data_IF_225816065925
#
_entry.id   IF_225816065925
#
_cell.length_a   1.000
_cell.length_b   1.000
_cell.length_c   1.000
_cell.angle_alpha   90.00
_cell.angle_beta   90.00
_cell.angle_gamma   90.00
#
_symmetry.space_group_name_H-M   'P 1'
#
loop_
_entity.id
_entity.type
_entity.pdbx_description
1 polymer ?
#
# COMPACT_ATOMS: atom_id res chain seq x y z
N UNK A 1 26.33 3.47 -8.61
CA UNK A 1 27.77 3.68 -9.11
C UNK A 1 28.66 2.37 -8.83
N UNK A 2 29.00 1.95 -7.59
CA UNK A 2 29.55 1.13 -7.20
C UNK A 2 29.22 -0.01 -7.59
N UNK A 3 28.00 -0.53 -7.49
CA UNK A 3 27.38 -1.61 -8.28
C UNK A 3 27.76 -1.88 -9.43
N UNK A 4 27.86 -0.73 -10.57
CA UNK A 4 28.29 -1.08 -12.24
C UNK A 4 29.62 -1.31 -12.42
N UNK A 5 30.17 -0.47 -11.25
CA UNK A 5 31.98 -0.81 -11.39
C UNK A 5 32.61 -2.08 -11.06
N UNK A 6 32.11 -2.58 -10.00
CA UNK A 6 32.49 -3.86 -9.80
C UNK A 6 31.86 -4.90 -10.46
N UNK A 7 30.50 -4.68 -11.35
CA UNK A 7 29.94 -5.90 -12.05
C UNK A 7 30.58 -5.93 -13.36
N UNK A 8 31.27 -4.66 -13.92
CA UNK A 8 32.05 -4.46 -15.28
C UNK A 8 33.52 -5.32 -15.03
N UNK A 9 34.36 -4.89 -13.74
CA UNK A 9 35.46 -5.25 -13.47
C UNK A 9 35.59 -7.27 -13.61
N UNK A 10 34.33 -7.82 -13.19
CA UNK A 10 34.46 -9.09 -12.99
C UNK A 10 33.63 -9.49 -14.37
N UNK A 11 33.64 -8.84 -15.43
CA UNK A 11 33.03 -8.76 -16.92
C UNK A 11 31.76 -9.00 -17.03
N UNK A 12 30.66 -8.71 -16.11
CA UNK A 12 28.80 -8.46 -15.75
C UNK A 12 28.38 -7.31 -16.57
N UNK A 13 27.35 -7.63 -16.44
CA UNK A 13 26.54 -6.31 -17.20
C UNK A 13 26.08 -5.16 -15.95
N UNK A 14 27.21 -4.03 -16.80
CA UNK A 14 26.87 -2.96 -15.60
C UNK A 14 25.51 -2.08 -15.10
N UNK A 15 24.93 -2.46 -16.22
CA UNK A 15 23.57 -2.01 -16.28
C UNK A 15 22.81 -2.86 -15.82
N UNK A 16 22.71 -4.19 -15.82
CA UNK A 16 21.93 -4.88 -14.69
C UNK A 16 22.31 -4.96 -13.10
N UNK A 17 23.54 -5.13 -13.37
CA UNK A 17 24.30 -4.73 -11.57
C UNK A 17 23.24 -3.68 -10.74
N UNK A 18 23.24 -2.37 -11.58
CA UNK A 18 22.39 -1.13 -11.30
C UNK A 18 20.86 -1.27 -10.82
N UNK A 19 20.31 -2.11 -12.20
CA UNK A 19 19.21 -2.59 -12.00
C UNK A 19 18.59 -3.60 -10.68
N UNK A 20 19.09 -4.23 -10.96
CA UNK A 20 19.24 -5.40 -9.68
C UNK A 20 19.74 -4.17 -7.92
N UNK A 21 20.60 -3.67 -7.58
CA UNK A 21 20.78 -2.53 -6.76
C UNK A 21 19.26 -2.00 -6.58
N UNK A 22 19.15 -1.42 -7.21
CA UNK A 22 17.82 -0.27 -6.87
C UNK A 22 16.48 -1.34 -7.24
N UNK A 23 16.29 -2.49 -7.29
CA UNK A 23 15.14 -3.68 -7.09
C UNK A 23 15.66 -4.14 -5.72
N UNK A 24 16.43 -4.18 -5.33
CA UNK A 24 16.87 -4.83 -3.70
C UNK A 24 16.52 -3.58 -3.10
N UNK A 25 16.94 -2.09 -3.06
CA UNK A 25 16.94 -0.91 -2.37
C UNK A 25 15.37 -0.48 -2.70
N UNK A 26 14.82 -0.86 -3.78
CA UNK A 26 13.69 -0.25 -3.68
C UNK A 26 12.33 -1.18 -3.01
N UNK A 27 12.99 -2.95 -2.55
CA UNK A 27 11.89 -3.64 -1.91
C UNK A 27 12.44 -3.36 -0.07
N UNK A 28 13.72 -2.67 0.23
CA UNK A 28 14.21 -2.73 1.91
C UNK A 28 13.42 -1.00 2.37
N UNK A 29 13.56 -1.54 3.70
CA UNK A 29 12.49 -0.07 4.55
C UNK A 29 13.50 0.95 4.34
N UNK A 30 13.89 1.76 4.17
CA UNK A 30 14.63 3.35 3.89
C UNK A 30 13.86 4.45 4.58
N UNK A 31 14.90 4.36 5.20
CA UNK A 31 14.53 6.22 5.90
C UNK A 31 14.24 7.27 4.69
N UNK A 32 13.53 8.09 4.87
CA UNK A 32 13.44 9.24 3.83
C UNK A 32 13.16 8.40 2.23
N UNK A 33 12.48 7.36 2.17
CA UNK A 33 12.76 6.58 0.97
C UNK A 33 12.29 7.11 -0.02
N UNK A 34 10.49 8.34 -0.05
CA UNK A 34 10.20 8.99 -0.74
C UNK A 34 11.27 9.65 -1.01
N UNK A 35 11.68 10.64 -0.36
CA UNK A 35 12.77 11.63 -0.60
C UNK A 35 13.79 11.15 -1.71
N UNK A 36 14.02 10.07 -1.47
CA UNK A 36 15.68 9.85 -2.42
C UNK A 36 14.76 9.43 -3.49
N UNK A 37 13.10 8.65 -3.76
CA UNK A 37 12.85 8.30 -5.12
C UNK A 37 12.36 9.47 -5.92
N UNK A 38 12.35 10.37 -5.33
CA UNK A 38 11.94 11.70 -6.21
C UNK A 38 13.19 12.37 -6.80
N UNK A 39 14.27 12.34 -5.50
CA UNK A 39 15.20 13.34 -6.15
C UNK A 39 15.93 12.57 -7.28
N UNK A 40 16.18 10.86 -6.73
CA UNK A 40 16.38 9.79 -8.10
C UNK A 40 15.57 9.82 -9.33
N UNK A 41 14.52 10.00 -9.11
CA UNK A 41 13.56 10.38 -10.47
C UNK A 41 13.33 11.26 -11.16
N UNK A 42 13.37 12.41 -10.39
CA UNK A 42 14.09 13.90 -11.18
C UNK A 42 15.35 14.00 -12.00
N UNK A 43 16.69 13.12 -11.20
CA UNK A 43 17.63 12.89 -11.75
C UNK A 43 17.41 12.14 -13.69
N UNK A 44 16.61 11.05 -13.36
CA UNK A 44 16.59 10.33 -14.46
C UNK A 44 15.55 10.74 -15.21
N UNK A 45 14.42 11.63 -15.25
CA UNK A 45 13.93 12.05 -16.29
C UNK A 45 14.99 13.50 -16.91
N UNK A 46 15.75 14.12 -16.18
CA UNK A 46 16.92 14.98 -16.46
C UNK A 46 17.94 14.24 -17.09
N UNK A 47 18.23 13.13 -16.67
CA UNK A 47 19.60 12.43 -17.72
C UNK A 47 18.79 11.56 -19.21
N UNK A 48 17.38 11.38 -18.72
CA UNK A 48 16.59 11.17 -20.06
C UNK A 48 16.65 11.93 -21.26
N UNK A 49 16.01 13.48 -21.06
CA UNK A 49 16.05 14.91 -21.50
C UNK A 49 17.34 15.08 -21.68
N UNK A 50 18.42 14.89 -21.29
CA UNK A 50 19.44 15.46 -22.01
C UNK A 50 19.99 14.38 -22.85
N UNK A 51 19.89 13.26 -22.90
CA UNK A 51 19.99 12.23 -23.71
C UNK A 51 19.29 12.30 -25.19
N UNK A 52 18.12 12.40 -24.85
CA UNK A 52 17.30 12.14 -26.36
C UNK A 52 17.67 13.89 -26.88
N UNK A 53 17.94 14.72 -26.52
CA UNK A 53 18.47 16.21 -26.81
C UNK A 53 19.98 16.08 -27.75
N UNK A 54 20.92 15.02 -26.64
CA UNK A 54 22.44 15.02 -27.60
C UNK A 54 22.03 14.43 -28.85
N UNK A 55 21.02 13.38 -28.69
CA UNK A 55 21.05 12.17 -29.26
C UNK A 55 20.04 12.74 -30.81
N UNK A 56 19.10 13.48 -30.64
CA UNK A 56 18.49 14.03 -31.72
C UNK A 56 19.56 15.22 -32.41
N UNK A 57 20.56 16.09 -31.46
CA UNK A 57 21.46 16.92 -32.43
C UNK A 57 22.20 15.70 -33.04
N UNK A 58 22.42 14.68 -32.66
CA UNK A 58 24.07 13.69 -33.71
C UNK A 58 23.07 12.95 -35.09
N UNK A 59 21.51 13.69 -35.28
CA UNK A 59 20.84 13.19 -36.40
C UNK A 59 20.48 14.05 -37.02
N UNK A 60 20.71 13.86 -38.37
CA UNK A 60 20.39 15.01 -39.16
C UNK A 60 18.85 14.51 -40.37
N UNK A 61 17.56 15.31 -39.70
CA UNK A 61 16.58 15.46 -40.31
C UNK A 61 16.43 14.98 -42.07
N UNK A 62 17.73 15.38 -42.98
CA UNK A 62 17.56 14.90 -44.31
C UNK A 62 17.55 13.46 -44.29
N UNK A 63 18.48 13.09 -43.67
CA UNK A 63 19.09 11.63 -43.79
C UNK A 63 17.82 10.44 -43.05
N UNK A 64 17.42 11.42 -42.57
CA UNK A 64 15.96 10.09 -41.85
C UNK A 64 15.15 10.23 -42.98
N UNK A 65 14.73 11.14 -43.90
CA UNK A 65 13.45 11.29 -44.28
C UNK A 65 13.82 10.04 -45.95
N UNK A 66 15.53 10.11 -46.15
CA UNK A 66 15.88 9.48 -46.78
C UNK A 66 15.84 7.95 -46.10
N UNK A 67 16.08 7.50 -45.34
CA UNK A 67 15.67 6.06 -44.77
C UNK A 67 14.44 5.65 -43.82
N UNK A 68 13.58 6.86 -44.65
CA UNK A 68 12.12 6.92 -43.63
C UNK A 68 11.22 5.40 -44.28
N UNK A 69 11.65 4.80 -45.32
CA UNK A 69 11.05 3.58 -45.85
C UNK A 69 11.27 2.43 -45.47
N UNK A 70 12.75 2.52 -44.91
CA UNK A 70 13.03 1.52 -44.40
C UNK A 70 12.94 1.33 -42.95
N UNK A 71 13.05 2.62 -42.47
CA UNK A 71 12.40 2.58 -40.89
C UNK A 71 11.32 2.31 -40.81
N UNK A 72 10.57 2.46 -41.42
CA UNK A 72 8.94 2.50 -41.52
C UNK A 72 8.84 0.87 -41.58
N UNK A 73 9.14 0.14 -42.91
CA UNK A 73 8.94 -1.09 -42.21
C UNK A 73 9.81 -1.55 -41.40
N UNK A 74 10.88 -1.47 -41.15
CA UNK A 74 11.17 -2.32 -39.30
C UNK A 74 10.57 -1.80 -38.57
N UNK A 75 9.94 -0.81 -38.17
CA UNK A 75 8.79 -0.24 -37.63
C UNK A 75 7.50 -1.39 -37.58
N UNK A 76 6.83 -1.16 -38.85
CA UNK A 76 5.93 -1.61 -39.20
C UNK A 76 5.89 -3.42 -38.50
N UNK A 77 7.15 -4.15 -38.71
CA UNK A 77 7.27 -5.08 -38.80
C UNK A 77 7.71 -5.52 -37.06
N UNK A 78 8.43 -4.60 -36.91
CA UNK A 78 8.44 -4.88 -35.26
C UNK A 78 7.04 -4.68 -34.43
N UNK A 79 6.74 -3.50 -34.64
CA UNK A 79 5.02 -3.38 -33.76
C UNK A 79 4.31 -4.31 -34.17
N UNK A 80 3.55 -4.87 -35.43
CA UNK A 80 2.65 -5.62 -35.69
C UNK A 80 2.72 -6.75 -35.88
N UNK A 81 4.19 -7.56 -36.27
CA UNK A 81 4.45 -8.67 -36.44
C UNK A 81 5.53 -9.26 -35.05
N UNK A 82 6.78 -8.67 -34.77
CA UNK A 82 7.64 -9.18 -33.50
C UNK A 82 7.34 -9.23 -32.26
N UNK A 83 6.32 -8.03 -32.25
CA UNK A 83 5.64 -8.00 -30.94
C UNK A 83 4.70 -8.83 -30.34
N UNK A 84 3.63 -8.87 -31.47
CA UNK A 84 2.26 -9.67 -30.50
C UNK A 84 3.52 -11.07 -30.85
N UNK A 85 3.70 -12.03 -31.68
CA UNK A 85 4.41 -13.00 -31.33
C UNK A 85 4.78 -12.99 -30.16
N UNK A 86 5.76 -12.42 -29.79
CA UNK A 86 6.51 -12.37 -28.55
C UNK A 86 5.31 -12.23 -27.41
N UNK A 87 4.61 -11.65 -27.21
CA UNK A 87 3.84 -11.14 -26.24
C UNK A 87 3.00 -12.29 -26.53
N UNK A 88 2.76 -12.69 -27.12
CA UNK A 88 1.34 -13.72 -27.39
C UNK A 88 2.31 -15.23 -27.39
N UNK A 89 3.19 -14.84 -27.54
CA UNK A 89 4.37 -16.04 -27.19
C UNK A 89 4.33 -17.05 -25.57
N UNK A 90 4.88 -15.93 -25.18
CA UNK A 90 5.64 -15.54 -23.81
C UNK A 90 4.11 -15.85 -23.06
N UNK A 91 3.09 -15.09 -22.87
CA UNK A 91 2.09 -14.81 -22.30
C UNK A 91 0.85 -15.54 -21.91
N UNK A 92 0.95 -16.37 -23.26
CA UNK A 92 -0.52 -17.25 -23.74
C UNK A 92 -0.72 -18.38 -22.41
N UNK A 93 0.28 -18.75 -22.16
CA UNK A 93 0.20 -19.80 -20.92
C UNK A 93 0.00 -19.30 -19.57
N UNK A 94 0.03 -18.11 -19.20
CA UNK A 94 -0.12 -17.53 -18.08
C UNK A 94 -1.83 -16.95 -17.80
N UNK A 95 -2.39 -17.06 -18.74
CA UNK A 95 -3.94 -16.90 -18.59
C UNK A 95 -4.92 -15.68 -18.77
N UNK A 96 -3.52 -14.56 -19.50
CA UNK A 96 -3.79 -13.15 -20.25
C UNK A 96 -5.04 -13.07 -20.74
N UNK A 97 -6.10 -12.33 -20.82
CA UNK A 97 -7.56 -12.01 -21.36
C UNK A 97 -6.46 -11.95 -23.17
N UNK A 98 -7.33 -12.26 -24.33
CA UNK A 98 -6.55 -11.79 -25.93
C UNK A 98 -6.54 -9.77 -25.68
N UNK A 99 -7.64 -9.22 -25.03
CA UNK A 99 -7.89 -7.94 -24.93
C UNK A 99 -6.38 -7.49 -24.37
N UNK A 100 -6.02 -8.03 -22.91
CA UNK A 100 -4.80 -7.81 -22.50
C UNK A 100 -3.67 -8.09 -23.11
N UNK A 101 -3.56 -9.42 -23.83
CA UNK A 101 -2.51 -9.46 -24.64
C UNK A 101 -2.41 -8.42 -26.03
N UNK A 102 -2.96 -8.21 -26.69
CA UNK A 102 -3.02 -6.99 -27.83
C UNK A 102 -2.63 -6.30 -26.64
N UNK A 103 -3.19 -4.78 -25.84
CA UNK A 103 -2.43 -4.09 -24.77
C UNK A 103 -0.90 -4.27 -24.56
N UNK A 104 -0.79 -5.39 -24.37
CA UNK A 104 0.98 -5.74 -24.02
C UNK A 104 1.80 -5.69 -25.04
N UNK A 105 0.82 -6.25 -26.33
CA UNK A 105 1.87 -6.07 -27.75
C UNK A 105 1.99 -4.74 -28.23
N UNK A 106 1.19 -3.75 -27.68
CA UNK A 106 1.32 -2.54 -28.06
C UNK A 106 1.76 -1.74 -27.30
N UNK A 107 1.78 -2.10 -26.61
CA UNK A 107 2.77 -1.49 -25.02
C UNK A 107 4.46 -1.29 -25.41
N UNK A 108 4.61 -2.28 -26.33
CA UNK A 108 5.32 -1.77 -26.39
C UNK A 108 6.73 -0.85 -26.70
N UNK A 109 6.73 0.63 -26.29
CA UNK A 109 7.19 1.89 -26.39
C UNK A 109 8.32 1.33 -26.16
N UNK A 110 9.47 2.09 -27.56
CA UNK A 110 10.72 2.07 -27.83
C UNK A 110 11.41 3.41 -26.54
N UNK A 111 11.95 3.19 -25.68
CA UNK A 111 12.44 4.50 -25.00
C UNK A 111 14.42 4.63 -25.32
N UNK A 112 15.14 5.32 -25.05
CA UNK A 112 16.43 5.35 -24.84
C UNK A 112 17.19 4.85 -24.95
N UNK A 113 16.70 3.26 -24.48
CA UNK A 113 18.37 2.20 -24.63
C UNK A 113 18.47 1.81 -26.20
N UNK A 114 17.61 1.54 -27.32
CA UNK A 114 18.06 1.51 -28.52
C UNK A 114 18.85 2.54 -29.30
N UNK A 115 18.31 3.59 -29.06
CA UNK A 115 19.33 4.65 -29.57
C UNK A 115 20.73 4.52 -29.00
N UNK A 116 20.79 4.51 -27.58
CA UNK A 116 22.28 4.08 -27.32
C UNK A 116 22.72 3.07 -27.32
N UNK A 117 22.67 2.02 -27.66
CA UNK A 117 22.88 0.72 -28.45
C UNK A 117 22.71 1.10 -30.11
N UNK A 118 22.73 2.07 -30.78
CA UNK A 118 22.37 2.87 -32.41
C UNK A 118 23.69 3.50 -32.34
N UNK A 119 24.47 4.00 -31.16
CA UNK A 119 25.53 4.87 -31.52
C UNK A 119 26.84 4.12 -31.28
N UNK A 120 26.70 2.64 -30.52
CA UNK A 120 28.19 2.12 -30.79
C UNK A 120 28.61 1.52 -32.21
N UNK A 121 27.58 0.97 -33.01
CA UNK A 121 28.23 0.97 -34.66
C UNK A 121 28.98 2.49 -35.03
N UNK A 122 28.40 3.23 -34.66
CA UNK A 122 28.59 4.68 -34.97
C UNK A 122 30.48 5.12 -33.70
N UNK A 123 30.09 4.63 -32.83
CA UNK A 123 31.33 4.77 -32.53
C UNK A 123 32.65 3.82 -32.45
N UNK A 124 32.28 2.60 -33.30
CA UNK A 124 33.26 1.68 -33.47
C UNK A 124 33.94 1.32 -35.18
N UNK A 125 32.93 3.30 -35.51
CA UNK A 125 33.64 2.78 -37.10
C UNK A 125 33.35 2.24 -38.04
N UNK A 126 31.76 1.26 -37.87
CA UNK A 126 31.54 0.41 -38.31
C UNK A 126 31.02 0.73 -39.99
N UNK A 127 31.54 0.04 -41.40
CA UNK A 127 30.69 -0.10 -42.59
C UNK A 127 28.85 0.10 -42.14
N UNK A 128 28.45 1.41 -42.21
CA UNK A 128 27.56 1.93 -42.50
C UNK A 128 26.37 2.22 -40.99
N UNK A 129 27.45 2.35 -40.10
CA UNK A 129 26.96 2.65 -38.42
C UNK A 129 26.19 3.88 -38.69
N UNK A 130 26.22 4.83 -39.33
CA UNK A 130 25.15 5.97 -39.69
C UNK A 130 23.75 5.38 -39.80
N UNK A 131 23.76 4.50 -41.04
CA UNK A 131 22.56 4.49 -41.45
C UNK A 131 22.26 3.53 -40.42
N UNK A 132 22.62 2.73 -39.47
CA UNK A 132 21.64 1.74 -38.49
C UNK A 132 21.61 2.67 -37.48
N UNK A 133 22.57 3.55 -37.29
CA UNK A 133 21.49 4.71 -36.11
C UNK A 133 20.61 5.20 -36.32
N UNK A 134 20.54 5.97 -37.96
CA UNK A 134 19.30 6.75 -38.63
C UNK A 134 18.04 6.17 -38.55
N UNK A 135 18.58 4.02 -38.60
CA UNK A 135 17.12 3.43 -38.79
C UNK A 135 16.46 3.52 -37.64
N UNK A 136 17.63 3.16 -36.49
CA UNK A 136 17.30 3.18 -35.25
C UNK A 136 16.23 4.06 -34.37
N UNK A 137 16.57 4.96 -34.98
CA UNK A 137 16.69 6.42 -33.86
C UNK A 137 14.95 7.09 -34.99
N UNK A 138 15.04 6.72 -36.24
CA UNK A 138 13.71 6.67 -36.34
C UNK A 138 12.72 5.55 -36.38
N UNK A 139 12.97 4.51 -35.93
CA UNK A 139 11.68 3.48 -35.36
C UNK A 139 11.59 3.92 -34.16
N UNK A 140 12.47 4.66 -32.93
CA UNK A 140 12.08 5.11 -31.81
C UNK A 140 11.56 6.30 -32.20
N UNK A 141 11.59 6.96 -32.66
CA UNK A 141 11.05 8.46 -32.94
C UNK A 141 9.57 8.23 -33.37
N UNK A 142 9.18 7.26 -34.35
CA UNK A 142 7.66 7.43 -34.52
C UNK A 142 7.24 5.97 -33.68
N UNK A 143 7.59 5.59 -32.86
CA UNK A 143 7.22 4.32 -31.81
C UNK A 143 6.59 5.53 -31.08
N UNK A 144 7.59 6.08 -30.17
CA UNK A 144 7.46 6.88 -29.34
C UNK A 144 6.34 8.13 -29.96
N UNK A 145 5.71 8.70 -30.90
CA UNK A 145 5.08 9.56 -30.98
C UNK A 145 3.67 8.61 -31.32
N UNK A 146 3.81 7.64 -32.23
CA UNK A 146 2.61 6.74 -32.95
C UNK A 146 2.04 5.86 -31.52
N UNK A 147 2.97 5.14 -31.05
CA UNK A 147 2.52 4.24 -29.21
C UNK A 147 2.16 5.34 -28.11
N UNK A 148 2.86 5.99 -28.16
CA UNK A 148 2.56 6.93 -26.88
C UNK A 148 1.87 7.55 -26.65
N UNK A 149 1.20 8.76 -28.41
CA UNK A 149 -0.21 9.35 -28.20
C UNK A 149 -1.28 8.34 -28.18
N UNK A 150 -1.05 6.56 -28.46
CA UNK A 150 -2.22 5.75 -28.81
C UNK A 150 -2.62 4.73 -27.64
N UNK A 151 -1.30 4.78 -26.84
CA UNK A 151 -1.05 3.99 -25.61
C UNK A 151 -2.67 4.17 -24.36
N UNK A 152 -2.74 5.65 -24.08
CA UNK A 152 -4.12 5.61 -23.65
C UNK A 152 -5.35 5.89 -24.06
N UNK A 153 -5.47 5.98 -25.32
CA UNK A 153 -6.76 5.35 -26.44
C UNK A 153 -6.83 4.13 -26.31
N UNK A 154 -5.87 3.20 -26.67
CA UNK A 154 -6.61 2.10 -26.73
C UNK A 154 -6.74 1.48 -25.47
N UNK A 155 -6.36 2.17 -24.35
CA UNK A 155 -5.95 1.25 -23.21
C UNK A 155 -7.93 1.40 -22.56
N UNK A 156 -8.09 2.68 -23.07
CA UNK A 156 -9.77 2.96 -22.87
C UNK A 156 -10.74 1.88 -24.32
N UNK A 157 -9.98 1.90 -25.08
CA UNK A 157 -10.72 1.44 -25.95
C UNK A 157 -10.86 -0.06 -25.71
N UNK A 158 -9.80 -0.82 -25.10
CA UNK A 158 -10.00 -2.50 -24.76
C UNK A 158 -10.32 -2.39 -23.20
N UNK A 159 -11.11 -1.42 -22.73
CA UNK A 159 -11.59 -1.52 -21.36
C UNK A 159 -10.62 -2.23 -20.04
N UNK A 160 -9.17 -1.74 -20.15
CA UNK A 160 -8.48 -2.00 -19.04
C UNK A 160 -8.40 -1.47 -17.97
N UNK A 161 -8.65 -0.01 -18.39
CA UNK A 161 -8.78 0.90 -17.35
C UNK A 161 -9.89 0.67 -16.35
N UNK A 162 -9.01 0.29 -15.06
CA UNK A 162 -9.65 0.23 -14.09
C UNK A 162 -9.90 1.68 -13.14
N UNK A 163 -11.05 2.03 -12.60
CA UNK A 163 -11.35 3.43 -11.89
C UNK A 163 -10.56 3.44 -10.64
N UNK A 164 -9.73 4.53 -11.11
CA UNK A 164 -8.47 4.59 -10.29
C UNK A 164 -9.45 4.77 -8.63
N UNK A 165 -9.06 3.70 -7.91
CA UNK A 165 -9.52 3.64 -6.62
C UNK A 165 -9.20 4.97 -5.59
N UNK A 166 -10.06 5.75 -5.76
CA UNK A 166 -10.10 7.28 -5.41
C UNK A 166 -8.42 7.47 -4.45
N UNK A 167 -7.62 8.43 -4.60
CA UNK A 167 -6.33 8.47 -3.89
C UNK A 167 -6.74 9.17 -2.82
N UNK A 168 -5.91 8.12 -1.71
CA UNK A 168 -6.52 8.98 -0.66
C UNK A 168 -6.12 10.40 -0.24
N UNK A 169 -7.24 11.22 0.26
CA UNK A 169 -7.04 12.46 0.37
C UNK A 169 -5.66 12.24 1.06
N UNK A 170 -4.32 13.12 0.70
CA UNK A 170 -3.13 13.12 1.81
C UNK A 170 -2.62 12.31 2.30
N UNK A 171 -1.68 11.56 2.03
CA UNK A 171 -0.65 10.80 2.56
C UNK A 171 -0.26 11.96 3.59
N UNK A 172 -0.23 11.90 4.59
CA UNK A 172 0.65 12.86 5.57
C UNK A 172 1.72 11.69 6.09
N UNK A 173 2.89 11.79 4.90
CA UNK A 173 3.86 11.53 5.71
C UNK A 173 4.64 12.38 6.47
N UNK A 174 4.80 11.75 7.60
CA UNK A 174 5.33 12.30 8.99
C UNK A 174 6.75 11.59 9.38
N UNK A 175 7.78 12.48 8.10
CA UNK A 175 9.08 12.34 8.46
C UNK A 175 9.62 12.55 9.43
N UNK A 176 9.82 11.66 10.55
CA UNK A 176 10.11 11.76 11.35
C UNK A 176 10.06 12.15 12.54
N UNK A 177 9.31 11.23 13.82
CA UNK A 177 9.88 11.45 15.11
C UNK A 177 10.33 10.14 15.27
N UNK A 178 12.13 10.16 15.78
CA UNK A 178 12.39 9.11 16.10
C UNK A 178 12.48 8.40 17.01
N UNK A 179 11.39 8.90 18.26
CA UNK A 179 11.06 8.05 19.48
C UNK A 179 9.29 7.78 19.51
N UNK A 180 9.01 7.83 18.17
CA UNK A 180 7.26 7.24 18.20
C UNK A 180 6.89 6.30 17.73
N UNK A 181 6.83 5.01 18.24
CA UNK A 181 6.27 3.58 17.74
C UNK A 181 5.25 3.96 17.48
N UNK A 182 4.47 4.64 16.15
CA UNK A 182 2.91 4.95 15.66
C UNK A 182 2.66 4.90 14.42
N UNK A 183 1.85 4.71 13.65
CA UNK A 183 1.70 5.08 12.57
C UNK A 183 0.19 5.89 12.20
N UNK A 184 -0.05 7.03 10.93
CA UNK A 184 -0.90 7.32 10.51
C UNK A 184 -1.48 6.79 9.34
N UNK A 185 -3.22 6.61 9.00
CA UNK A 185 -3.15 5.71 7.83
C UNK A 185 -4.62 5.95 7.93
N UNK A 186 -5.31 6.18 6.70
CA UNK A 186 -6.14 6.68 5.99
C UNK A 186 -6.98 5.43 5.72
N UNK A 187 -8.60 5.20 6.18
CA UNK A 187 -9.50 4.43 6.08
C UNK A 187 -10.93 5.32 5.12
N UNK A 188 -10.93 4.42 3.60
CA UNK A 188 -12.27 4.76 3.35
C UNK A 188 -13.28 4.40 3.76
N UNK A 189 -14.33 4.45 4.46
CA UNK A 189 -15.37 4.28 4.62
C UNK A 189 -16.41 3.80 3.04
N UNK A 190 -16.52 2.42 2.75
CA UNK A 190 -17.71 2.22 1.67
C UNK A 190 -19.04 1.96 2.41
N UNK A 191 -19.99 1.70 1.06
CA UNK A 191 -21.18 1.91 1.46
C UNK A 191 -21.79 0.58 2.55
N UNK A 192 -20.92 -0.43 1.86
CA UNK A 192 -21.10 -2.16 2.99
C UNK A 192 -20.28 -2.12 4.00
N UNK A 193 -19.62 -1.27 4.77
CA UNK A 193 -19.17 -0.80 6.01
C UNK A 193 -19.79 -1.09 7.15
N UNK A 194 -19.64 -1.97 7.83
CA UNK A 194 -20.23 -2.38 9.35
C UNK A 194 -20.01 -0.62 10.45
N UNK A 195 -19.14 0.36 10.05
CA UNK A 195 -18.69 1.33 10.93
C UNK A 195 -20.04 2.21 10.03
N UNK A 196 -20.53 2.24 8.82
CA UNK A 196 -21.47 3.28 8.80
C UNK A 196 -22.29 3.57 9.57
N UNK A 197 -22.78 4.96 9.87
CA UNK A 197 -23.58 5.39 11.07
C UNK A 197 -23.40 5.37 12.39
N UNK A 198 -22.31 4.57 12.73
CA UNK A 198 -21.55 4.35 14.23
C UNK A 198 -21.15 5.54 14.31
N UNK A 199 -21.01 6.59 15.49
CA UNK A 199 -20.71 7.22 16.16
C UNK A 199 -18.89 7.04 16.57
N UNK A 200 -18.07 7.97 17.00
CA UNK A 200 -16.91 7.93 16.89
C UNK A 200 -16.32 7.37 18.12
N UNK A 201 -17.77 7.84 19.14
CA UNK A 201 -17.48 7.14 20.70
C UNK A 201 -17.91 5.40 20.84
N UNK A 202 -18.55 5.25 19.86
CA UNK A 202 -19.00 4.12 19.89
C UNK A 202 -17.76 2.95 18.92
N UNK A 203 -17.32 3.57 18.50
CA UNK A 203 -15.94 2.75 17.57
C UNK A 203 -14.94 2.52 18.39
N UNK A 204 -14.91 2.15 19.67
CA UNK A 204 -14.46 1.24 20.64
C UNK A 204 -12.61 0.61 19.76
N UNK A 205 -12.02 1.94 19.95
CA UNK A 205 -10.50 1.72 19.34
C UNK A 205 -10.06 1.28 20.47
N UNK A 206 -8.61 0.53 20.25
CA UNK A 206 -8.15 -0.18 21.04
C UNK A 206 -7.12 1.28 22.03
N UNK A 207 -6.99 1.11 23.43
CA UNK A 207 -6.02 2.29 23.13
C UNK A 207 -4.37 2.35 22.88
N UNK A 208 -3.74 3.85 22.69
CA UNK A 208 -3.28 3.12 21.28
C UNK A 208 -3.40 4.14 20.25
N UNK A 209 -4.30 3.76 19.39
CA UNK A 209 -5.49 4.22 18.34
C UNK A 209 -6.31 5.48 18.50
N UNK A 210 -6.41 6.31 17.62
CA UNK A 210 -7.36 7.90 17.69
C UNK A 210 -7.58 7.91 16.47
N UNK A 211 -8.89 8.00 16.16
CA UNK A 211 -9.60 8.94 15.02
C UNK A 211 -8.94 10.25 15.05
N UNK A 212 -7.68 11.07 14.24
CA UNK A 212 -7.50 12.23 14.37
C UNK A 212 -8.26 13.47 13.36
N UNK A 213 -8.28 13.00 12.43
CA UNK A 213 -9.22 13.90 11.47
C UNK A 213 -10.82 12.72 10.52
N UNK A 214 -11.58 13.28 10.57
CA UNK A 214 -12.21 12.70 9.08
C UNK A 214 -12.68 13.52 8.08
N UNK A 215 -12.49 13.62 6.96
CA UNK A 215 -12.66 14.41 5.62
C UNK A 215 -14.04 13.56 4.95
N UNK A 216 -14.67 14.67 4.70
CA UNK A 216 -16.43 14.32 3.91
C UNK A 216 -16.31 15.49 3.14
N UNK A 217 -16.68 15.44 1.54
CA UNK A 217 -16.74 15.87 0.50
C UNK A 217 -15.82 17.33 0.42
N UNK A 218 -14.67 16.58 0.85
CA UNK A 218 -13.23 17.39 0.98
C UNK A 218 -13.65 18.66 2.13
N UNK A 219 -14.08 18.70 3.35
CA UNK A 219 -13.91 19.51 3.99
C UNK A 219 -13.45 18.71 5.53
N UNK A 220 -12.45 19.32 6.11
CA UNK A 220 -12.47 18.50 7.29
C UNK A 220 -12.62 18.79 8.46
N UNK A 221 -13.53 17.54 9.24
CA UNK A 221 -14.62 17.55 10.34
C UNK A 221 -13.77 16.63 11.70
N UNK A 222 -13.39 18.07 12.28
CA UNK A 222 -12.80 17.52 14.09
C UNK A 222 -13.68 16.41 14.77
N UNK A 223 -13.08 15.21 14.82
CA UNK A 223 -13.99 14.02 15.13
C UNK A 223 -13.95 14.61 17.13
N UNK A 224 -15.67 14.16 16.71
CA UNK A 224 -15.72 14.42 18.32
C UNK A 224 -16.65 13.04 18.83
N UNK A 225 -17.31 12.99 19.74
CA UNK A 225 -17.49 11.50 20.20
C UNK A 225 -19.14 11.07 19.67
N UNK A 226 -19.87 12.58 19.55
CA UNK A 226 -20.74 12.18 18.86
C UNK A 226 -20.69 12.34 17.55
N UNK A 227 -19.92 12.42 16.13
CA UNK A 227 -19.66 12.15 15.11
C UNK A 227 -19.61 11.41 15.12
N UNK A 228 -21.25 11.59 13.44
CA UNK A 228 -21.09 9.64 12.92
C UNK A 228 -20.31 9.73 11.60
N UNK A 229 -19.88 8.59 11.41
CA UNK A 229 -18.91 8.31 9.97
C UNK A 229 -20.21 7.83 9.62
N UNK A 230 -20.31 8.07 8.33
CA UNK A 230 -20.93 8.07 6.93
C UNK A 230 -20.35 7.60 5.86
N UNK A 231 -20.58 6.26 4.90
CA UNK A 231 -20.36 6.06 3.13
C UNK A 231 -19.59 7.55 2.95
N UNK A 232 -18.45 7.08 2.15
CA UNK A 232 -17.50 8.05 1.45
C UNK A 232 -16.58 9.39 2.31
N UNK A 233 -16.80 8.78 3.57
CA UNK A 233 -16.16 9.53 4.85
C UNK A 233 -14.57 8.64 4.79
N UNK A 234 -13.50 9.28 4.90
CA UNK A 234 -12.20 9.06 5.38
C UNK A 234 -11.72 9.36 6.32
N UNK A 235 -11.12 8.31 7.35
CA UNK A 235 -10.87 8.64 8.80
C UNK A 235 -9.57 8.21 8.52
N UNK A 236 -8.60 9.25 9.36
CA UNK A 236 -7.13 9.21 9.66
C UNK A 236 -7.25 8.74 10.96
N UNK A 237 -6.71 7.82 10.72
CA UNK A 237 -6.20 7.03 12.50
C UNK A 237 -4.96 6.99 12.80
N UNK A 238 -4.30 7.53 14.06
CA UNK A 238 -3.04 7.65 14.56
C UNK A 238 -3.18 6.10 15.27
N UNK A 239 -2.31 5.35 15.12
CA UNK A 239 -2.04 4.49 15.99
C UNK A 239 -0.53 3.75 15.82
N UNK A 240 -0.36 3.11 17.41
CA UNK A 240 0.79 2.19 17.18
C UNK A 240 0.88 1.05 16.47
N UNK A 241 2.40 1.14 16.07
CA UNK A 241 2.47 0.32 14.82
C UNK A 241 2.00 -1.23 14.83
N UNK A 242 1.87 -1.65 16.04
CA UNK A 242 1.24 -3.24 16.95
C UNK A 242 -0.04 -3.31 16.33
N UNK A 243 -0.59 -1.87 16.31
CA UNK A 243 -2.49 -2.19 16.30
C UNK A 243 -2.70 -2.29 15.03
N UNK A 244 -1.84 -1.95 13.82
CA UNK A 244 -2.48 -1.81 12.47
C UNK A 244 -3.26 -2.80 11.80
N UNK A 245 -2.24 -4.22 12.21
CA UNK A 245 -3.43 -5.04 11.63
C UNK A 245 -4.93 -5.81 12.57
N UNK A 246 -4.63 -5.07 13.15
CA UNK A 246 -6.33 -5.20 14.16
C UNK A 246 -7.12 -4.15 13.40
N UNK A 247 -6.51 -2.82 12.97
CA UNK A 247 -7.10 -1.45 12.81
C UNK A 247 -7.64 -2.21 11.36
N UNK A 248 -6.71 -2.45 10.46
CA UNK A 248 -7.18 -2.37 9.12
C UNK A 248 -7.93 -3.37 8.80
N UNK A 249 -8.41 -4.55 10.08
CA UNK A 249 -9.50 -5.39 9.95
C UNK A 249 -10.59 -4.99 10.21
N UNK A 250 -10.56 -3.95 11.27
CA UNK A 250 -11.49 -3.37 11.72
C UNK A 250 -12.93 -2.37 10.42
N UNK A 251 -11.49 -1.81 9.58
CA UNK A 251 -12.11 -1.12 8.33
C UNK A 251 -12.11 -1.52 7.28
N UNK A 252 -11.78 -2.89 6.84
CA UNK A 252 -11.66 -3.93 5.51
C UNK A 252 -13.20 -4.38 5.62
N UNK A 253 -14.09 -4.54 6.57
CA UNK A 253 -15.47 -5.08 7.05
C UNK A 253 -15.50 -6.73 6.30
N UNK A 254 -14.29 -7.11 6.41
CA UNK A 254 -13.95 -8.86 6.38
C UNK A 254 -14.43 -9.32 7.89
N UNK A 255 -15.01 -9.08 8.59
CA UNK A 255 -15.55 -9.77 9.64
C UNK A 255 -14.83 -9.81 10.71
N UNK A 256 -15.12 -10.33 12.07
CA UNK A 256 -14.33 -9.75 13.15
C UNK A 256 -13.00 -9.33 13.21
N UNK A 257 -12.50 -8.64 13.72
CA UNK A 257 -11.07 -8.35 13.94
C UNK A 257 -10.26 -9.37 14.84
N UNK A 258 -9.30 -9.94 14.83
CA UNK A 258 -8.47 -10.71 15.66
C UNK A 258 -7.70 -10.21 16.55
N UNK A 259 -8.04 -10.42 17.50
CA UNK A 259 -7.11 -10.01 18.73
C UNK A 259 -5.96 -10.65 18.76
N UNK A 260 -4.89 -9.75 18.72
CA UNK A 260 -3.40 -10.09 18.67
C UNK A 260 -2.52 -10.78 20.23
N UNK A 261 -2.07 -12.66 19.73
CA UNK A 261 -1.80 -12.75 21.20
C UNK A 261 -1.17 -12.20 22.53
N UNK A 262 -1.00 -10.80 22.64
CA UNK A 262 -0.90 -10.22 23.76
C UNK A 262 -2.20 -9.31 23.83
N UNK A 263 -3.04 -9.68 23.57
CA UNK A 263 -3.92 -8.82 24.17
C UNK A 263 -4.43 -7.60 23.34
N UNK A 264 -5.92 -7.20 23.74
CA UNK A 264 -5.79 -5.49 22.94
C UNK A 264 -6.03 -5.05 24.63
N UNK A 265 -5.53 -3.91 24.57
CA UNK A 265 -5.72 -2.78 25.97
C UNK A 265 -7.16 -2.12 25.10
N UNK A 266 -8.21 -1.82 25.87
CA UNK A 266 -9.51 -1.33 25.92
C UNK A 266 -9.92 -0.45 26.51
N UNK A 267 -10.56 0.71 26.62
CA UNK A 267 -10.99 1.53 27.37
C UNK A 267 -12.28 1.28 28.67
N UNK A 268 -12.25 0.89 29.71
CA UNK A 268 -13.48 0.48 30.60
C UNK A 268 -14.43 1.02 30.18
N UNK A 269 -15.22 2.04 29.50
CA UNK A 269 -16.41 2.36 29.29
C UNK A 269 -16.53 2.34 27.79
N UNK A 270 -15.88 0.64 27.24
CA UNK A 270 -16.43 0.61 25.76
C UNK A 270 -17.33 -0.77 26.53
N UNK A 271 -18.55 -0.28 25.11
CA UNK A 271 -19.36 -1.24 25.60
C UNK A 271 -19.67 -2.38 24.84
N UNK A 272 -19.96 -3.71 25.84
CA UNK A 272 -19.82 -5.35 25.44
C UNK A 272 -20.72 -5.39 23.79
N UNK A 273 -21.40 -4.73 23.67
CA UNK A 273 -22.37 -5.18 22.36
C UNK A 273 -21.39 -4.42 21.17
N UNK A 274 -20.62 -3.27 21.17
CA UNK A 274 -19.36 -2.56 20.39
C UNK A 274 -18.36 -4.15 20.13
N UNK A 275 -17.83 -4.39 21.43
CA UNK A 275 -17.05 -5.40 21.29
C UNK A 275 -17.07 -6.62 20.70
N UNK A 276 -18.51 -7.22 21.28
CA UNK A 276 -19.13 -8.02 20.07
C UNK A 276 -18.92 -7.78 18.60
N UNK A 277 -19.89 -6.79 17.97
CA UNK A 277 -20.14 -6.54 16.74
C UNK A 277 -18.62 -6.40 15.90
N UNK A 278 -17.38 -5.78 16.67
CA UNK A 278 -16.23 -5.37 15.48
C UNK A 278 -15.56 -6.26 15.97
N UNK A 279 -15.09 -7.07 17.13
CA UNK A 279 -14.14 -7.82 17.46
C UNK A 279 -14.78 -9.25 17.87
N UNK A 280 -15.98 -9.68 17.57
CA UNK A 280 -16.69 -11.11 17.41
C UNK A 280 -16.12 -11.61 19.01
N UNK A 281 -16.27 -10.89 20.15
CA UNK A 281 -16.26 -11.78 21.11
C UNK A 281 -17.60 -12.40 22.04
N UNK A 282 -17.55 -13.35 21.81
CA UNK A 282 -19.01 -13.86 22.88
C UNK A 282 -18.80 -13.61 24.29
N UNK A 283 -19.00 -12.83 24.71
CA UNK A 283 -18.46 -12.35 26.32
C UNK A 283 -19.84 -12.38 27.21
N UNK A 284 -19.74 -13.54 27.42
CA UNK A 284 -20.68 -14.43 27.65
C UNK A 284 -21.99 -13.93 27.58
N UNK A 285 -22.42 -13.55 26.39
CA UNK A 285 -24.05 -13.08 26.17
C UNK A 285 -25.61 -13.18 27.09
N UNK A 286 -25.36 -14.62 27.53
CA UNK A 286 -26.18 -14.63 28.64
C UNK A 286 -26.72 -13.58 29.65
N UNK A 287 -25.62 -12.78 30.22
CA UNK A 287 -25.64 -12.22 31.48
C UNK A 287 -26.16 -10.38 31.34
N UNK A 288 -25.95 -10.00 29.84
CA UNK A 288 -25.77 -9.06 29.08
C UNK A 288 -26.70 -8.09 28.45
N UNK A 289 -27.43 -8.40 28.47
CA UNK A 289 -29.09 -8.06 27.88
C UNK A 289 -29.20 -6.78 28.51
N UNK A 290 -28.64 -5.79 28.82
CA UNK A 290 -29.10 -5.15 29.21
C UNK A 290 -28.33 -3.66 28.70
N UNK A 291 -29.09 -3.13 27.80
CA UNK A 291 -28.59 -1.75 27.30
C UNK A 291 -27.73 -0.90 27.81
N UNK A 292 -26.46 -1.32 27.36
CA UNK A 292 -24.93 0.09 28.16
C UNK A 292 -23.86 -0.67 29.18
N UNK A 293 -24.00 -1.98 29.06
CA UNK A 293 -22.83 -2.68 30.07
C UNK A 293 -21.61 -2.49 29.03
N UNK A 294 -21.05 -2.02 30.30
CA UNK A 294 -19.43 -1.72 29.77
C UNK A 294 -18.14 -2.99 30.10
N UNK A 295 -16.79 -2.75 29.86
CA UNK A 295 -16.41 -3.25 29.80
C UNK A 295 -16.22 -3.23 32.09
N UNK A 296 -16.16 -2.12 32.60
CA UNK A 296 -16.09 -1.77 33.50
C UNK A 296 -17.22 -2.47 34.67
N UNK A 297 -18.20 -2.52 34.24
CA UNK A 297 -19.26 -2.87 34.87
C UNK A 297 -19.19 -4.44 34.98
N UNK A 298 -19.02 -4.83 33.85
CA UNK A 298 -18.43 -6.57 33.97
C UNK A 298 -17.80 -6.58 34.81
N UNK A 299 -16.82 -6.27 34.92
CA UNK A 299 -15.59 -6.53 35.96
C UNK A 299 -16.01 -6.30 37.25
N UNK A 300 -16.37 -5.18 37.63
CA UNK A 300 -17.00 -4.90 39.01
C UNK A 300 -18.35 -5.90 39.40
N UNK A 301 -19.29 -6.11 38.45
CA UNK A 301 -20.37 -6.99 38.89
C UNK A 301 -19.58 -8.63 39.36
N UNK A 302 -18.60 -9.31 38.25
CA UNK A 302 -18.16 -10.12 38.45
C UNK A 302 -16.81 -10.30 39.57
N UNK A 303 -16.07 -9.63 40.04
CA UNK A 303 -15.13 -9.35 40.76
C UNK A 303 -15.97 -8.92 42.11
N UNK A 304 -16.76 -8.07 42.34
CA UNK A 304 -17.45 -7.15 43.52
C UNK A 304 -16.63 -6.26 43.83
N UNK A 305 -16.53 -5.21 44.03
CA UNK A 305 -16.07 -3.82 44.41
C UNK A 305 -14.69 -3.89 45.49
N UNK A 306 -14.74 -4.95 46.05
CA UNK A 306 -13.16 -5.41 46.90
C UNK A 306 -12.41 -6.39 46.57
N UNK A 307 -12.60 -6.43 45.04
CA UNK A 307 -11.36 -7.28 44.42
C UNK A 307 -11.28 -6.80 42.91
N UNK A 308 -11.43 -5.66 42.88
CA UNK A 308 -11.20 -4.64 41.46
C UNK A 308 -10.24 -4.08 41.81
N UNK A 309 -8.93 -5.05 41.95
CA UNK A 309 -7.55 -4.18 41.74
C UNK A 309 -6.63 -4.44 40.63
N UNK A 310 -5.83 -3.89 39.82
CA UNK A 310 -4.92 -3.79 39.09
C UNK A 310 -4.30 -5.12 38.73
N UNK A 311 -4.65 -5.86 37.52
CA UNK A 311 -4.27 -7.35 37.69
C UNK A 311 -5.31 -7.91 37.97
N UNK A 312 -6.14 -8.06 38.42
CA UNK A 312 -7.53 -8.98 38.59
C UNK A 312 -8.25 -9.03 37.35
N UNK A 313 -8.49 -10.06 37.26
CA UNK A 313 -9.32 -10.89 35.92
C UNK A 313 -10.70 -11.67 35.81
N UNK A 314 -11.21 -11.85 34.60
CA UNK A 314 -12.03 -12.57 34.87
C UNK A 314 -12.51 -13.28 33.51
N UNK A 315 -12.48 -14.48 33.49
CA UNK A 315 -12.69 -15.55 32.01
C UNK A 315 -13.88 -15.53 31.78
N UNK A 316 -14.64 -15.40 30.97
CA UNK A 316 -16.04 -14.86 30.04
C UNK A 316 -15.72 -16.25 29.22
N UNK A 317 -16.13 -17.02 29.00
CA UNK A 317 -16.10 -18.40 28.04
C UNK A 317 -14.87 -18.60 27.51
N UNK A 318 -13.86 -18.10 26.31
CA UNK A 318 -12.53 -18.00 25.75
C UNK A 318 -11.88 -16.98 26.21
N UNK A 319 -12.16 -15.77 26.42
CA UNK A 319 -11.90 -14.78 26.99
C UNK A 319 -11.48 -14.24 27.94
N UNK A 320 -10.57 -13.72 28.37
CA UNK A 320 -9.51 -12.71 29.37
C UNK A 320 -9.66 -11.61 29.40
N UNK A 321 -10.41 -11.05 30.42
CA UNK A 321 -10.13 -10.13 31.22
C UNK A 321 -9.88 -9.32 31.89
N UNK A 322 -8.56 -8.16 32.07
CA UNK A 322 -7.69 -8.19 32.93
C UNK A 322 -7.88 -6.73 33.21
N UNK A 323 -8.02 -6.18 34.31
CA UNK A 323 -8.17 -4.71 35.02
C UNK A 323 -6.59 -4.14 34.80
N UNK A 324 -6.15 -3.21 34.11
CA UNK A 324 -4.73 -2.63 33.34
C UNK A 324 -4.77 -1.14 34.22
N UNK A 325 -5.90 -0.58 34.48
CA UNK A 325 -5.36 0.75 35.06
C UNK A 325 -7.07 1.07 35.73
N UNK A 326 -6.94 1.50 37.18
CA UNK A 326 -7.78 1.67 37.70
C UNK A 326 -8.10 3.58 38.58
N UNK A 327 -8.98 3.69 38.42
CA UNK A 327 -8.82 5.32 39.06
C UNK A 327 -9.95 5.76 39.87
N UNK A 328 -9.79 6.28 41.13
CA UNK A 328 -10.75 6.59 41.90
C UNK A 328 -11.80 5.20 42.04
N UNK A 329 -11.66 4.38 42.07
CA UNK A 329 -12.43 2.76 41.82
C UNK A 329 -12.95 2.36 40.92
N UNK A 330 -12.67 3.11 39.63
CA UNK A 330 -13.63 2.84 38.14
C UNK A 330 -12.38 2.50 37.62
N UNK A 331 -12.54 1.07 36.91
CA UNK A 331 -11.59 0.74 35.89
C UNK A 331 -11.29 1.38 34.64
N UNK A 332 -10.36 2.31 34.38
CA UNK A 332 -10.14 3.02 33.04
C UNK A 332 -9.61 1.91 31.88
N UNK A 333 -8.73 1.20 31.73
CA UNK A 333 -8.74 0.36 30.90
C UNK A 333 -8.57 -1.14 31.55
N UNK A 334 -9.08 -1.54 30.20
CA UNK A 334 -9.09 -3.31 30.55
C UNK A 334 -8.04 -3.86 29.43
N UNK A 335 -7.45 -5.12 29.58
CA UNK A 335 -6.73 -6.10 28.54
C UNK A 335 -7.57 -7.21 28.35
N UNK A 336 -7.88 -7.51 27.32
CA UNK A 336 -8.63 -8.19 26.43
C UNK A 336 -7.69 -9.56 25.57
N UNK A 337 -7.82 -10.77 26.37
CA UNK A 337 -6.87 -12.15 25.54
C UNK A 337 -7.74 -13.16 25.26
N UNK A 338 -7.91 -13.76 23.81
CA UNK A 338 -8.19 -14.77 24.19
C UNK A 338 -7.02 -15.87 24.65
N UNK A 339 -8.03 -16.77 25.21
CA UNK A 339 -7.43 -18.16 25.97
C UNK A 339 -7.77 -19.29 25.53
N UNK A 340 -6.72 -20.45 25.10
CA UNK A 340 -7.25 -21.58 24.52
C UNK A 340 -7.26 -22.30 25.09
N UNK A 341 -7.53 -22.61 26.54
CA UNK A 341 -7.65 -23.46 27.81
C UNK A 341 -8.51 -22.89 28.83
N UNK A 342 -9.77 -23.26 29.54
CA UNK A 342 -10.17 -22.84 30.59
C UNK A 342 -9.21 -23.59 31.76
N UNK A 343 -7.95 -22.37 31.92
CA UNK A 343 -7.19 -23.01 33.28
C UNK A 343 -7.83 -21.91 34.00
N UNK A 344 -9.28 -22.25 35.41
CA UNK A 344 -9.41 -21.27 36.43
C UNK A 344 -7.89 -21.38 36.95
N UNK A 345 -7.06 -20.55 37.69
CA UNK A 345 -6.36 -20.48 38.82
C UNK A 345 -7.07 -20.07 39.72
N UNK A 346 -7.52 -20.80 40.84
CA UNK A 346 -7.52 -20.25 42.24
C UNK A 346 -7.03 -19.40 42.59
N UNK A 347 -7.88 -18.67 43.32
CA UNK A 347 -7.35 -17.14 44.03
C UNK A 347 -6.65 -17.51 45.09
N UNK A 348 -5.54 -17.06 44.69
CA UNK A 348 -3.92 -17.46 45.82
C UNK A 348 -4.60 -17.24 47.50
N UNK A 349 -5.35 -18.23 47.99
CA UNK A 349 -5.35 -18.12 49.54
C UNK A 349 -4.17 -17.44 50.31
N UNK A 350 -3.91 -16.83 50.67
CA UNK A 350 -3.31 -16.20 51.90
C UNK A 350 -3.10 -17.47 53.05
N UNK A 351 -1.98 -17.68 53.29
CA UNK A 351 -1.73 -18.96 54.30
C UNK A 351 -0.13 -19.09 54.25
N UNK A 352 0.22 -18.04 55.47
CA UNK A 352 1.76 -17.86 55.84
C UNK A 352 2.28 -16.97 56.74
#
# INVERSE_FOLDING_TARGET
MYARLLAATLGGSGFLAVYLAGVVLGNSRLVFKRGIFLFHDGMAWLSQITMFVVLGLLSFPSRLLETASSGLLVAAVLVFVARPVAAFGLLWPFGFRWRELLFISWAGLKGAVPVILGTYPLLFGLPDGSKIFDVIFFVVLISAILQGSTLGWLARRLGIIRPASTPPPASLEITSIRDVDGDILDYPISHDSPLAGVAIRDLSLPDGALVALITRDSRIIPPRGSTRIWPADHLFVVMRSELRPVIDRLFAGSGPAAIPPRGLELQGGARLADLAALYGLDIGLAAADRDGTTLASLLHDHLGDRRVEVGAYVVCGHVRVEVTELRDGVVKRARIERVSEVHVPTAAADEG
#
